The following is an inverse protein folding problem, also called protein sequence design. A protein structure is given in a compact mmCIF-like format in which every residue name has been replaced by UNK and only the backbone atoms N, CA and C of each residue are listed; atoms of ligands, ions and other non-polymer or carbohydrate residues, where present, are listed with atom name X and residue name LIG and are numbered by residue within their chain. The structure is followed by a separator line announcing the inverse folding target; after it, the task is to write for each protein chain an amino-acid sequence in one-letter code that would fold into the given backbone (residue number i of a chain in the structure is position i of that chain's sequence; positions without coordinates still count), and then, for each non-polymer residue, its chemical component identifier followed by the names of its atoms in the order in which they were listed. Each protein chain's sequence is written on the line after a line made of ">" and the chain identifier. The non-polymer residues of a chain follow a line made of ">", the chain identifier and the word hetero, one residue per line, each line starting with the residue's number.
data_IF_081981149885
#
_entry.id   IF_081981149885
#
_cell.length_a   1.000
_cell.length_b   1.000
_cell.length_c   1.000
_cell.angle_alpha   90.00
_cell.angle_beta   90.00
_cell.angle_gamma   90.00
#
_symmetry.space_group_name_H-M   'P 1'
#
loop_
_entity.id
_entity.type
_entity.pdbx_description
1 polymer ?
#
# COMPACT_ATOMS: atom_id res chain seq x y z
N UNK A 1 -13.88 24.52 0.37
CA UNK A 1 -13.04 24.67 -1.02
C UNK A 1 -14.05 23.45 -2.07
N UNK A 2 -14.09 23.22 -3.03
CA UNK A 2 -14.57 22.40 -3.73
C UNK A 2 -13.64 21.76 -4.37
N UNK A 3 -13.25 20.29 -4.60
CA UNK A 3 -12.41 19.40 -5.67
C UNK A 3 -12.96 18.57 -6.09
N UNK A 4 -12.41 18.10 -7.12
CA UNK A 4 -13.19 16.83 -7.99
C UNK A 4 -12.34 16.23 -9.03
N UNK A 5 -12.18 14.48 -8.56
CA UNK A 5 -11.58 14.11 -9.53
C UNK A 5 -11.27 12.62 -8.98
N UNK A 6 -10.58 11.86 -9.68
CA UNK A 6 -11.06 10.47 -9.29
C UNK A 6 -9.99 9.88 -8.54
N UNK A 7 -10.28 9.04 -7.62
CA UNK A 7 -9.07 8.69 -6.53
C UNK A 7 -8.57 7.52 -7.29
N UNK A 8 -7.04 7.92 -6.70
CA UNK A 8 -6.02 7.09 -6.63
C UNK A 8 -5.22 6.96 -5.60
N UNK A 9 -4.17 5.84 -4.88
CA UNK A 9 -3.72 5.39 -4.06
C UNK A 9 -3.15 7.04 -3.51
N UNK A 10 -3.67 7.19 -2.61
CA UNK A 10 -2.24 8.94 -2.11
C UNK A 10 -1.21 9.02 -2.30
N UNK A 11 -0.52 9.80 -2.59
CA UNK A 11 1.02 10.19 -2.84
C UNK A 11 1.53 10.68 -1.48
N UNK A 12 2.59 9.68 -0.96
CA UNK A 12 3.44 10.48 0.14
C UNK A 12 4.30 10.61 -0.22
N UNK A 13 4.86 11.78 0.94
CA UNK A 13 6.39 12.43 1.24
C UNK A 13 6.73 11.90 2.32
N UNK A 14 8.19 11.15 2.33
CA UNK A 14 8.66 10.60 3.70
C UNK A 14 9.48 11.52 5.14
N UNK A 15 8.84 12.39 5.81
CA UNK A 15 8.68 12.69 6.86
C UNK A 15 8.02 12.88 7.88
N UNK A 16 8.41 13.49 9.22
CA UNK A 16 8.11 13.25 10.41
C UNK A 16 6.98 14.53 11.54
N UNK A 17 5.76 14.10 11.22
CA UNK A 17 4.88 13.14 10.28
C UNK A 17 5.14 12.85 9.13
N UNK A 18 4.45 11.80 8.46
CA UNK A 18 4.94 11.67 6.81
C UNK A 18 3.42 12.51 6.93
N UNK A 19 3.90 13.04 5.32
CA UNK A 19 2.79 13.74 3.90
C UNK A 19 1.86 13.10 3.24
N UNK A 20 0.56 13.79 3.37
CA UNK A 20 -0.01 12.92 2.70
C UNK A 20 -0.80 13.86 1.27
N UNK A 21 -0.94 13.31 0.57
CA UNK A 21 -1.51 13.91 -0.95
C UNK A 21 -2.81 12.90 -1.64
N UNK A 22 -3.80 13.99 -2.09
CA UNK A 22 -5.05 13.51 -2.96
C UNK A 22 -4.27 14.05 -4.58
N UNK A 23 -3.64 13.74 -5.14
CA UNK A 23 -3.94 14.22 -6.70
C UNK A 23 -4.72 13.91 -7.87
N UNK A 24 -5.59 14.95 -8.11
CA UNK A 24 -6.39 14.98 -9.21
C UNK A 24 -5.31 15.44 -10.37
N UNK A 25 -6.22 15.24 -11.73
CA UNK A 25 -5.79 15.46 -12.85
C UNK A 25 -5.13 16.88 -13.09
N UNK A 26 -5.91 18.06 -12.54
CA UNK A 26 -5.55 19.42 -12.53
C UNK A 26 -5.59 20.15 -11.16
N UNK A 27 -5.37 19.56 -10.05
CA UNK A 27 -5.33 19.67 -8.90
C UNK A 27 -4.89 18.85 -7.68
N UNK A 28 -4.66 19.45 -6.94
CA UNK A 28 -3.85 18.58 -5.43
C UNK A 28 -4.02 18.89 -4.13
N UNK A 29 -4.64 17.61 -3.12
CA UNK A 29 -4.96 18.16 -2.15
C UNK A 29 -3.98 17.82 -0.90
N UNK A 30 -3.45 18.70 -0.19
CA UNK A 30 -2.65 18.35 0.91
C UNK A 30 -3.76 17.81 2.29
N UNK A 31 -3.46 16.44 2.08
CA UNK A 31 -4.49 16.13 3.52
C UNK A 31 -4.25 16.51 5.36
N UNK A 32 -2.69 16.57 4.88
CA UNK A 32 -2.14 16.74 6.48
C UNK A 32 -2.72 18.25 7.19
N UNK A 33 -2.83 19.21 6.02
CA UNK A 33 -3.17 20.80 6.45
C UNK A 33 -4.96 20.47 6.31
N UNK A 34 -5.37 19.84 6.21
CA UNK A 34 -7.69 19.60 6.66
C UNK A 34 -7.28 18.43 8.06
N UNK A 35 -6.25 18.14 8.97
CA UNK A 35 -6.62 17.76 10.09
C UNK A 35 -7.46 18.41 11.03
N UNK A 36 -8.13 18.05 11.70
CA UNK A 36 -9.03 18.70 12.83
C UNK A 36 -10.07 19.62 12.03
N UNK A 37 -10.16 19.69 10.47
CA UNK A 37 -11.37 20.13 10.03
C UNK A 37 -12.56 19.43 8.90
N UNK A 38 -13.51 19.65 9.16
CA UNK A 38 -14.56 19.21 8.56
C UNK A 38 -14.32 18.95 7.13
N UNK A 39 -14.45 17.41 6.14
CA UNK A 39 -14.23 17.31 5.01
C UNK A 39 -15.21 16.09 4.73
N UNK A 40 -15.82 16.25 3.55
CA UNK A 40 -17.43 15.16 3.16
C UNK A 40 -16.41 14.88 1.92
N UNK A 41 -16.56 13.96 1.18
CA UNK A 41 -16.17 13.08 0.26
C UNK A 41 -17.65 12.67 -0.26
N UNK A 42 -18.18 12.90 -1.63
CA UNK A 42 -19.18 12.22 -2.21
C UNK A 42 -19.03 11.70 -3.77
N UNK A 43 -19.41 10.32 -3.71
CA UNK A 43 -18.95 9.84 -5.30
C UNK A 43 -20.21 10.24 -5.88
N UNK A 44 -19.27 10.34 -6.97
CA UNK A 44 -20.32 11.30 -9.07
C UNK A 44 -20.00 10.27 -9.72
N UNK A 45 -19.25 9.14 -9.58
CA UNK A 45 -19.25 7.83 -10.78
C UNK A 45 -17.69 7.57 -10.71
N UNK A 46 -17.63 6.51 -11.96
CA UNK A 46 -16.37 6.43 -12.08
C UNK A 46 -15.23 6.75 -13.30
N UNK A 47 -14.59 6.64 -13.23
CA UNK A 47 -13.16 6.31 -13.98
C UNK A 47 -12.15 5.34 -14.15
N UNK A 48 -12.14 4.54 -14.83
CA UNK A 48 -10.80 3.46 -15.14
C UNK A 48 -9.66 4.49 -15.20
N UNK A 49 -8.39 4.13 -13.99
CA UNK A 49 -7.48 4.42 -14.29
C UNK A 49 -6.60 3.56 -15.29
N UNK A 50 -6.57 3.05 -16.31
CA UNK A 50 -5.77 1.91 -17.24
C UNK A 50 -6.50 2.60 -18.41
N UNK A 51 -7.74 3.39 -18.72
CA UNK A 51 -8.27 3.46 -19.71
C UNK A 51 -9.20 4.84 -20.30
N UNK A 52 -8.97 5.37 -19.07
CA UNK A 52 -9.77 6.87 -18.32
C UNK A 52 -11.29 7.21 -18.73
N UNK A 53 -11.86 6.00 -19.26
CA UNK A 53 -13.57 5.33 -19.68
C UNK A 53 -14.28 5.89 -18.83
N UNK A 54 -15.40 6.48 -18.63
CA UNK A 54 -16.77 6.36 -17.12
C UNK A 54 -17.34 4.72 -17.45
N UNK A 55 -16.20 3.50 -16.64
CA UNK A 55 -16.85 2.63 -16.89
C UNK A 55 -17.23 1.80 -15.01
N UNK A 56 -17.98 1.13 -14.82
CA UNK A 56 -17.59 1.02 -12.98
C UNK A 56 -16.40 0.06 -13.34
N UNK A 57 -15.85 -0.18 -12.11
CA UNK A 57 -14.65 -0.67 -11.74
C UNK A 57 -14.82 -1.72 -10.79
N UNK A 58 -13.54 -2.73 -11.25
CA UNK A 58 -14.19 -3.49 -11.17
C UNK A 58 -12.87 -4.26 -9.88
N UNK A 59 -11.90 -3.89 -10.03
CA UNK A 59 -10.20 -4.34 -9.35
C UNK A 59 -9.18 -2.99 -9.25
N UNK A 60 -8.34 -2.73 -8.52
CA UNK A 60 -7.08 -2.13 -8.57
C UNK A 60 -7.64 -0.44 -9.25
N UNK A 61 -8.59 -0.19 -9.50
CA UNK A 61 -9.02 1.09 -10.06
C UNK A 61 -9.30 1.06 -11.54
N UNK A 62 -9.24 -0.54 -11.79
CA UNK A 62 -9.77 -0.85 -13.36
C UNK A 62 -11.43 -1.37 -13.58
N UNK A 63 -11.35 -1.02 -14.87
CA UNK A 63 -12.90 -1.72 -15.59
C UNK A 63 -12.74 -3.26 -15.73
N UNK A 64 -13.59 -4.33 -16.12
CA UNK A 64 -13.46 -5.88 -15.87
C UNK A 64 -12.51 -5.97 -17.53
N UNK A 65 -12.38 -5.15 -18.58
CA UNK A 65 -11.94 -5.31 -19.62
C UNK A 65 -10.62 -5.09 -19.42
N UNK A 66 -10.41 -4.01 -18.79
CA UNK A 66 -8.77 -3.45 -18.41
C UNK A 66 -8.25 -4.41 -17.55
N UNK A 67 -8.98 -5.00 -16.21
CA UNK A 67 -8.26 -5.77 -15.52
C UNK A 67 -7.69 -6.92 -16.12
N UNK A 68 -8.56 -7.63 -16.86
CA UNK A 68 -8.20 -9.10 -17.57
C UNK A 68 -7.21 -8.40 -18.79
N UNK A 69 -6.77 -7.79 -19.40
CA UNK A 69 -5.92 -6.99 -20.66
C UNK A 69 -5.03 -7.19 -19.81
N UNK A 70 -4.97 -5.68 -18.92
CA UNK A 70 -3.74 -4.87 -18.31
C UNK A 70 -2.39 -5.73 -17.87
N UNK A 71 -1.30 -6.37 -18.56
CA UNK A 71 -0.12 -6.70 -17.68
C UNK A 71 0.28 -5.59 -16.12
N UNK A 72 -0.09 -4.45 -15.84
CA UNK A 72 -0.32 -4.10 -14.75
C UNK A 72 -1.33 -4.51 -13.80
N UNK A 73 -1.99 -5.53 -14.06
CA UNK A 73 -3.19 -6.49 -13.25
C UNK A 73 -2.71 -7.85 -13.34
N UNK A 74 -1.82 -8.49 -14.11
CA UNK A 74 -1.24 -9.89 -13.79
C UNK A 74 -1.11 -10.44 -12.45
N UNK A 75 -0.94 -12.22 -12.74
CA UNK A 75 -1.07 -12.46 -11.47
C UNK A 75 0.01 -12.24 -10.56
N UNK A 76 1.25 -12.12 -10.94
CA UNK A 76 2.73 -12.13 -10.48
C UNK A 76 2.39 -11.01 -9.50
N UNK A 77 1.47 -9.86 -9.43
CA UNK A 77 1.13 -8.69 -8.88
C UNK A 77 1.07 -8.98 -6.90
N UNK A 78 -0.33 -9.75 -7.30
CA UNK A 78 -0.34 -10.97 -5.83
C UNK A 78 0.03 -11.74 -5.57
N UNK A 79 1.28 -12.19 -6.64
CA UNK A 79 1.63 -13.84 -6.17
C UNK A 79 3.09 -13.69 -7.09
N UNK A 80 4.35 -12.81 -6.07
CA UNK A 80 5.51 -12.50 -7.05
C UNK A 80 6.20 -13.63 -7.59
N UNK A 81 6.20 -14.73 -6.77
CA UNK A 81 6.66 -15.98 -7.60
C UNK A 81 6.45 -16.68 -8.25
N UNK A 82 5.53 -15.81 -8.95
CA UNK A 82 4.43 -16.77 -10.32
C UNK A 82 5.09 -15.54 -11.73
N UNK A 83 6.27 -14.48 -11.30
CA UNK A 83 7.07 -13.69 -12.51
C UNK A 83 7.96 -14.84 -12.93
N UNK A 84 7.62 -14.77 -14.50
CA UNK A 84 8.45 -15.82 -15.42
C UNK A 84 9.44 -14.78 -16.28
N UNK A 85 9.36 -13.50 -16.08
CA UNK A 85 9.93 -12.59 -16.79
C UNK A 85 11.39 -13.04 -17.01
N UNK A 86 12.19 -12.94 -16.10
CA UNK A 86 13.40 -13.73 -16.15
C UNK A 86 13.72 -14.59 -16.70
N UNK A 87 12.60 -15.87 -17.15
CA UNK A 87 13.12 -16.46 -18.19
C UNK A 87 12.61 -16.39 -19.85
N UNK A 88 11.87 -14.84 -20.01
CA UNK A 88 11.86 -14.93 -20.97
C UNK A 88 10.44 -14.99 -21.83
N UNK A 89 9.45 -15.45 -20.71
CA UNK A 89 8.08 -15.78 -20.66
C UNK A 89 7.35 -14.68 -20.17
N UNK A 90 6.16 -14.56 -21.25
CA UNK A 90 5.05 -13.59 -20.87
C UNK A 90 4.12 -13.95 -20.12
N UNK A 91 3.56 -13.39 -18.93
CA UNK A 91 2.10 -13.76 -18.63
C UNK A 91 0.97 -12.90 -19.58
N UNK A 92 1.09 -11.25 -19.88
CA UNK A 92 0.27 -10.69 -21.17
C UNK A 92 1.24 -9.68 -21.57
N UNK A 93 2.07 -9.23 -21.49
CA UNK A 93 3.30 -8.64 -22.26
C UNK A 93 4.66 -8.46 -21.45
N UNK A 94 5.38 -8.94 -22.25
CA UNK A 94 6.79 -9.58 -21.75
C UNK A 94 7.88 -8.08 -21.78
N UNK A 95 7.20 -6.82 -22.50
CA UNK A 95 8.18 -6.00 -22.63
C UNK A 95 7.58 -4.97 -21.42
N UNK A 96 7.02 -5.01 -20.81
CA UNK A 96 6.41 -4.54 -19.78
C UNK A 96 6.57 -5.56 -18.43
N UNK A 97 6.40 -6.34 -18.51
CA UNK A 97 6.93 -7.02 -17.34
C UNK A 97 8.30 -7.43 -16.80
N UNK A 98 9.18 -7.42 -18.08
CA UNK A 98 10.87 -7.61 -18.37
C UNK A 98 10.97 -6.05 -17.27
N UNK A 99 10.65 -5.09 -17.67
CA UNK A 99 10.56 -3.72 -17.12
C UNK A 99 10.38 -3.29 -15.67
N UNK A 100 9.38 -3.96 -14.93
CA UNK A 100 8.77 -3.94 -13.66
C UNK A 100 9.36 -4.85 -13.00
N UNK A 101 9.77 -6.21 -13.67
CA UNK A 101 9.68 -7.32 -12.75
C UNK A 101 11.48 -7.61 -12.36
N UNK A 102 12.03 -7.29 -13.89
CA UNK A 102 13.91 -7.34 -14.39
C UNK A 102 13.87 -6.08 -13.18
N UNK A 103 14.08 -5.57 -12.10
CA UNK A 103 15.11 -5.00 -11.47
C UNK A 103 14.58 -5.25 -9.91
N UNK A 104 15.40 -4.16 -9.28
CA UNK A 104 16.16 -4.27 -7.92
C UNK A 104 14.47 -4.74 -6.58
N UNK A 105 14.48 -5.36 -6.30
CA UNK A 105 13.68 -5.70 -5.36
C UNK A 105 13.90 -5.99 -3.74
N UNK A 106 13.21 -5.26 -2.37
CA UNK A 106 13.41 -5.97 -1.57
C UNK A 106 12.62 -6.87 -0.83
N UNK A 107 13.00 -7.31 -0.47
CA UNK A 107 12.21 -8.38 1.20
C UNK A 107 12.44 -7.84 2.05
N UNK A 108 11.53 -7.64 2.95
CA UNK A 108 11.30 -6.69 4.10
C UNK A 108 10.87 -7.92 5.99
N UNK A 109 10.67 -7.12 6.66
CA UNK A 109 9.87 -6.99 7.78
C UNK A 109 9.38 -5.74 8.05
N UNK A 110 7.89 -5.67 8.29
CA UNK A 110 7.14 -4.54 8.96
C UNK A 110 6.20 -4.73 10.28
N UNK A 111 6.32 -4.32 11.26
CA UNK A 111 5.68 -4.17 12.19
C UNK A 111 4.69 -3.17 12.39
N UNK A 112 3.43 -3.90 12.71
CA UNK A 112 2.43 -3.16 12.91
C UNK A 112 1.81 -3.60 14.21
N UNK A 113 0.29 -4.43 14.38
CA UNK A 113 0.47 -5.17 15.68
C UNK A 113 0.97 -6.71 15.50
N UNK A 114 1.49 -6.59 14.46
CA UNK A 114 2.49 -7.85 14.51
C UNK A 114 3.71 -7.62 13.54
N UNK A 115 4.79 -8.58 13.69
CA UNK A 115 5.45 -8.77 12.46
C UNK A 115 4.37 -9.07 10.89
N UNK A 116 4.94 -9.16 10.26
CA UNK A 116 4.76 -9.19 8.85
C UNK A 116 5.92 -9.28 7.91
N UNK A 117 6.05 -10.48 6.96
CA UNK A 117 6.89 -10.48 5.86
C UNK A 117 6.17 -9.92 4.86
N UNK A 118 6.82 -8.88 3.65
CA UNK A 118 6.46 -8.63 2.02
C UNK A 118 7.62 -8.67 1.14
N UNK A 119 7.23 -8.00 0.26
CA UNK A 119 8.10 -7.58 -0.89
C UNK A 119 7.63 -6.03 -1.39
N UNK A 120 8.84 -5.75 -2.11
CA UNK A 120 8.09 -4.32 -2.86
C UNK A 120 9.98 -4.47 -3.89
N UNK A 121 9.26 -2.77 -5.04
CA UNK A 121 10.68 -2.55 -5.84
C UNK A 121 11.12 -2.14 -4.65
N UNK A 122 12.49 -1.72 -5.03
CA UNK A 122 13.49 -0.85 -3.82
C UNK A 122 13.16 0.64 -4.32
N UNK A 123 12.74 1.36 -5.72
CA UNK A 123 12.12 2.37 -5.38
C UNK A 123 11.06 2.76 -5.07
N UNK A 124 10.07 1.59 -4.10
CA UNK A 124 9.01 1.81 -3.52
C UNK A 124 9.31 1.77 -2.26
N UNK A 125 10.34 1.78 -1.64
CA UNK A 125 10.75 2.16 -0.38
C UNK A 125 11.27 3.48 0.36
N UNK A 126 10.80 4.02 1.08
CA UNK A 126 9.64 3.57 1.96
C UNK A 126 8.17 3.96 2.04
N UNK A 127 7.77 3.87 1.14
CA UNK A 127 6.25 4.26 0.00
C UNK A 127 5.84 3.11 0.31
N UNK A 128 6.10 1.77 0.39
CA UNK A 128 5.45 0.37 0.47
C UNK A 128 5.06 0.59 1.60
N UNK A 129 6.07 0.62 2.63
CA UNK A 129 6.15 0.34 4.40
C UNK A 129 4.63 1.07 4.64
N UNK A 130 4.86 2.60 4.19
CA UNK A 130 3.59 3.82 4.11
C UNK A 130 2.51 3.49 4.02
N UNK A 131 2.31 2.96 2.76
CA UNK A 131 0.97 2.26 2.19
C UNK A 131 0.26 1.61 3.11
N UNK A 132 1.11 0.60 3.48
CA UNK A 132 0.41 -0.65 4.91
C UNK A 132 0.45 -0.07 6.24
N UNK A 133 0.74 1.56 6.25
CA UNK A 133 0.55 1.39 7.87
C UNK A 133 1.66 1.04 8.92
N UNK A 134 2.58 0.40 8.96
CA UNK A 134 3.26 0.02 9.87
C UNK A 134 4.03 1.14 10.29
N UNK A 135 4.36 0.66 11.73
CA UNK A 135 5.08 1.44 12.36
C UNK A 135 6.00 1.46 13.02
N UNK A 136 6.96 0.65 12.25
CA UNK A 136 8.47 0.20 11.96
C UNK A 136 8.49 -0.63 10.59
N UNK A 137 9.93 -0.92 10.26
CA UNK A 137 10.06 -1.77 8.87
C UNK A 137 11.72 -1.37 8.88
N UNK A 138 11.95 -2.98 8.74
CA UNK A 138 13.65 -3.14 8.26
C UNK A 138 13.51 -4.08 6.51
N UNK A 139 14.68 -3.68 6.02
CA UNK A 139 14.87 -4.62 4.93
C UNK A 139 15.58 -5.74 5.41
N UNK A 140 15.24 -6.79 4.73
CA UNK A 140 16.07 -8.12 4.87
C UNK A 140 17.18 -8.08 3.80
N UNK A 141 17.11 -8.28 2.97
CA UNK A 141 17.78 -8.42 1.52
C UNK A 141 16.89 -7.91 0.38
N UNK A 142 18.22 -7.49 -0.59
CA UNK A 142 18.12 -6.55 -2.05
C UNK A 142 18.43 -7.56 -3.05
N UNK A 143 17.03 -7.75 -4.12
CA UNK A 143 17.52 -9.30 -5.09
C UNK A 143 17.21 -8.48 -6.22
N UNK A 144 17.91 -8.89 -7.42
CA UNK A 144 17.32 -7.92 -9.05
C UNK A 144 16.07 -8.59 -9.45
N UNK A 145 15.76 -9.49 -9.11
CA UNK A 145 13.77 -9.57 -9.54
C UNK A 145 12.94 -9.91 -8.70
N UNK A 146 11.78 -9.63 -9.14
CA UNK A 146 10.26 -9.88 -8.69
C UNK A 146 10.99 -11.37 -8.14
N UNK A 147 10.96 -12.28 -8.87
CA UNK A 147 10.83 -13.95 -8.89
C UNK A 147 11.71 -14.20 -7.15
N UNK A 148 12.63 -13.85 -7.47
CA UNK A 148 13.76 -14.09 -5.95
C UNK A 148 13.09 -13.30 -4.70
N UNK A 149 12.64 -12.15 -5.08
CA UNK A 149 11.97 -11.41 -3.77
C UNK A 149 10.80 -12.43 -3.34
N UNK A 150 9.96 -13.34 -4.41
CA UNK A 150 8.62 -13.71 -4.30
C UNK A 150 8.75 -15.22 -3.75
N UNK A 151 9.91 -15.84 -4.03
CA UNK A 151 10.25 -16.95 -3.26
C UNK A 151 10.81 -17.13 -2.22
N UNK A 152 11.46 -15.88 -1.60
CA UNK A 152 11.66 -15.74 -0.48
C UNK A 152 10.42 -15.02 0.33
N UNK A 153 9.49 -14.15 -0.03
CA UNK A 153 8.37 -14.38 0.68
C UNK A 153 7.41 -15.36 1.05
N UNK A 154 7.76 -16.41 0.22
CA UNK A 154 6.67 -17.78 0.20
C UNK A 154 7.43 -18.79 1.17
N UNK A 155 9.13 -18.61 1.18
CA UNK A 155 9.66 -19.34 2.06
C UNK A 155 9.55 -18.68 3.65
N UNK A 156 9.18 -17.66 4.09
CA UNK A 156 9.03 -16.83 5.32
C UNK A 156 7.22 -16.52 5.67
N UNK A 157 6.46 -16.58 4.65
CA UNK A 157 5.35 -17.28 5.12
C UNK A 157 4.97 -18.38 5.85
N UNK A 158 6.09 -19.01 6.09
CA UNK A 158 5.93 -20.41 7.20
C UNK A 158 6.05 -19.80 8.72
N UNK A 159 6.67 -18.94 8.66
CA UNK A 159 7.45 -18.28 10.13
C UNK A 159 6.23 -16.95 10.27
N UNK A 160 5.88 -16.38 8.95
CA UNK A 160 5.33 -14.36 9.45
C UNK A 160 4.05 -14.73 8.79
N UNK A 161 3.32 -13.51 9.23
CA UNK A 161 2.04 -13.06 8.81
C UNK A 161 2.75 -12.54 7.26
N UNK A 162 1.61 -12.81 6.57
CA UNK A 162 1.92 -11.63 5.38
C UNK A 162 0.27 -10.82 5.27
N UNK A 163 -0.10 -10.95 6.30
CA UNK A 163 -1.37 -9.92 6.23
C UNK A 163 -1.46 -8.77 7.31
N UNK A 164 -1.67 -7.80 7.26
CA UNK A 164 -1.62 -6.55 8.43
C UNK A 164 -3.40 -6.95 8.80
N UNK A 165 -3.38 -6.80 10.25
CA UNK A 165 -4.67 -6.57 10.74
C UNK A 165 -5.05 -4.74 11.17
N UNK A 166 -5.67 -4.53 9.74
CA UNK A 166 -5.91 -3.29 9.81
C UNK A 166 -6.72 -2.46 10.89
N UNK A 167 -8.05 -3.19 11.71
CA UNK A 167 -7.61 -2.60 12.61
C UNK A 167 -7.45 -2.19 14.24
N UNK A 168 -6.18 -3.11 14.00
CA UNK A 168 -5.42 -3.14 15.63
C UNK A 168 -4.68 -2.12 14.91
N UNK A 169 -4.33 -2.05 13.66
CA UNK A 169 -3.41 -0.96 12.75
C UNK A 169 -3.36 0.53 12.98
N UNK A 170 -5.08 0.37 12.88
CA UNK A 170 -5.55 1.91 12.84
C UNK A 170 -5.98 2.39 14.21
N UNK A 171 -6.09 1.61 15.34
CA UNK A 171 -6.63 1.75 17.25
C UNK A 171 -5.08 2.06 17.47
N UNK A 172 -3.75 1.77 16.35
CA UNK A 172 -2.39 2.04 17.09
C UNK A 172 -2.43 0.71 18.37
N UNK A 173 -3.16 0.25 18.32
CA UNK A 173 -2.75 -1.71 18.92
C UNK A 173 -1.31 -2.22 18.48
N UNK A 174 -0.28 -1.51 18.66
CA UNK A 174 1.19 -1.89 18.26
C UNK A 174 1.91 -2.49 18.95
N UNK A 175 2.14 -3.48 18.99
CA UNK A 175 2.81 -4.66 19.75
C UNK A 175 4.12 -4.14 19.87
N UNK A 176 5.05 -4.06 21.18
CA UNK A 176 6.00 -3.78 21.36
C UNK A 176 7.40 -4.92 20.91
N UNK A 177 7.54 -4.60 19.39
CA UNK A 177 8.26 -5.65 19.08
C UNK A 177 9.41 -5.19 18.28
N UNK A 178 10.81 -5.69 18.34
CA UNK A 178 11.94 -5.24 18.14
C UNK A 178 12.36 -6.36 16.73
N UNK A 179 12.30 -5.36 15.72
CA UNK A 179 12.28 -5.89 14.21
C UNK A 179 13.64 -6.95 14.06
N UNK A 180 14.68 -6.42 14.85
CA UNK A 180 15.87 -6.74 15.03
C UNK A 180 15.94 -8.42 14.98
N UNK A 181 15.22 -8.54 16.05
CA UNK A 181 15.17 -9.80 16.93
C UNK A 181 14.56 -11.12 15.61
N UNK A 182 13.68 -10.81 15.00
CA UNK A 182 12.84 -11.44 13.82
C UNK A 182 13.93 -11.37 12.85
N UNK A 183 15.21 -10.59 12.80
CA UNK A 183 15.69 -10.84 11.12
C UNK A 183 16.34 -12.25 11.08
N UNK A 184 17.11 -12.60 12.31
CA UNK A 184 17.76 -13.60 12.27
C UNK A 184 16.94 -14.88 12.06
N UNK A 185 16.01 -15.12 12.48
CA UNK A 185 15.33 -16.53 12.27
C UNK A 185 14.43 -15.89 10.21
N UNK A 186 14.58 -15.25 9.83
CA UNK A 186 14.08 -14.88 8.32
C UNK A 186 15.26 -14.60 7.85
N UNK A 187 16.33 -14.60 8.28
CA UNK A 187 17.64 -14.42 7.37
C UNK A 187 17.39 -16.31 6.85
N UNK A 188 17.54 -17.14 8.28
CA UNK A 188 17.72 -18.86 8.31
C UNK A 188 16.30 -19.54 6.97
N UNK A 189 15.60 -18.93 6.88
CA UNK A 189 14.75 -19.29 5.94
C UNK A 189 14.98 -18.69 4.51
N UNK A 190 15.53 -18.27 4.43
CA UNK A 190 15.96 -17.62 2.85
C UNK A 190 16.18 -18.70 1.90
N UNK A 191 15.98 -19.18 0.68
CA UNK A 191 16.34 -20.14 -0.07
C UNK A 191 17.49 -19.56 -0.65
N UNK A 192 18.11 -21.16 -1.20
CA UNK A 192 19.56 -21.10 -1.71
C UNK A 192 20.05 -20.07 -2.56
N UNK A 193 18.75 -20.03 -3.70
CA UNK A 193 18.51 -19.19 -4.74
C UNK A 193 18.98 -17.75 -4.46
N UNK A 194 18.65 -17.20 -3.10
CA UNK A 194 18.93 -16.48 -3.24
C UNK A 194 19.57 -15.77 -1.68
N UNK A 195 20.53 -16.50 -1.21
CA UNK A 195 21.39 -16.76 0.06
C UNK A 195 22.09 -15.36 -0.11
N UNK A 196 23.11 -15.55 -1.62
CA UNK A 196 24.23 -14.85 -1.65
C UNK A 196 23.45 -13.15 -2.08
N UNK A 197 22.53 -12.65 -1.63
CA UNK A 197 21.67 -11.31 -1.95
C UNK A 197 21.39 -10.94 -0.32
N UNK A 198 21.68 -11.60 0.92
CA UNK A 198 21.46 -11.30 2.39
C UNK A 198 22.23 -10.15 3.34
N UNK A 199 22.84 -9.44 2.28
CA UNK A 199 24.51 -8.71 2.74
C UNK A 199 23.72 -7.28 2.08
N UNK A 200 23.27 -7.27 0.61
CA UNK A 200 23.05 -6.08 -0.23
C UNK A 200 22.21 -5.26 -0.02
N UNK A 201 21.27 -4.85 1.49
CA UNK A 201 20.91 -3.87 1.95
C UNK A 201 20.91 -3.42 3.23
N UNK A 202 20.88 -2.28 3.60
CA UNK A 202 20.90 -1.76 4.91
C UNK A 202 20.07 -2.66 5.53
N UNK A 203 19.91 -3.20 6.90
CA UNK A 203 19.50 -3.61 7.85
C UNK A 203 18.77 -2.44 8.79
N UNK A 204 18.83 -0.87 8.59
CA UNK A 204 18.49 -0.37 10.21
C UNK A 204 16.98 -0.25 9.70
N UNK A 205 16.36 -0.22 11.22
CA UNK A 205 14.93 -0.01 11.24
C UNK A 205 14.49 1.25 11.41
N UNK A 206 13.97 1.36 10.01
CA UNK A 206 12.71 2.66 9.79
C UNK A 206 11.69 3.08 10.51
N UNK A 207 11.66 3.94 11.70
CA UNK A 207 10.32 4.25 12.54
C UNK A 207 9.34 5.21 11.63
N UNK A 208 8.32 5.10 11.24
CA UNK A 208 7.38 5.84 11.00
C UNK A 208 5.88 6.34 11.58
N UNK A 209 6.17 7.71 11.62
CA UNK A 209 5.28 8.39 12.14
C UNK A 209 4.28 8.70 11.61
N UNK A 210 2.62 8.94 11.70
CA UNK A 210 1.43 9.50 10.85
C UNK A 210 0.81 10.36 11.49
N UNK A 211 0.25 11.17 10.80
CA UNK A 211 -0.65 12.52 11.41
C UNK A 211 -1.91 12.23 11.42
N UNK A 212 -1.94 11.41 12.98
CA UNK A 212 -2.93 11.25 13.46
C UNK A 212 -3.17 11.95 15.28
N UNK A 213 -4.45 13.00 15.15
CA UNK A 213 -4.43 13.17 16.37
C UNK A 213 -5.02 12.87 17.08
N UNK A 214 -5.64 11.75 16.97
CA UNK A 214 -6.18 11.56 17.73
C UNK A 214 -7.08 9.42 17.63
N UNK A 215 -6.03 8.72 17.85
CA UNK A 215 -6.89 6.85 17.57
C UNK A 215 -8.20 6.45 17.75
N UNK A 216 -8.94 5.82 16.98
CA UNK A 216 -10.15 5.90 17.01
C UNK A 216 -10.27 4.50 18.47
N UNK A 217 -11.11 4.44 19.37
CA UNK A 217 -11.36 3.43 19.84
C UNK A 217 -12.05 2.04 19.39
N UNK A 218 -12.88 2.77 18.28
CA UNK A 218 -13.56 1.83 17.35
C UNK A 218 -14.08 2.62 16.37
N UNK A 219 -14.20 1.17 15.35
CA UNK A 219 -13.78 1.56 13.68
C UNK A 219 -15.25 1.15 12.99
N UNK A 220 -15.87 2.16 12.22
CA UNK A 220 -16.87 1.90 11.16
C UNK A 220 -15.68 1.98 9.58
N UNK A 221 -15.68 0.74 9.23
CA UNK A 221 -14.97 1.06 7.69
C UNK A 221 -16.48 1.20 7.10
N UNK A 222 -16.04 2.70 5.95
CA UNK A 222 -16.95 3.34 5.29
C UNK A 222 -16.83 3.22 4.08
N UNK A 223 -17.74 3.06 2.90
CA UNK A 223 -17.61 2.59 1.50
C UNK A 223 -18.29 3.70 0.60
N UNK A 224 -18.23 4.04 -0.05
CA UNK A 224 -18.72 4.83 -1.09
C UNK A 224 -19.85 4.17 -2.02
N UNK A 225 -20.22 2.99 -2.59
CA UNK A 225 -21.09 1.84 -3.13
C UNK A 225 -21.97 1.92 -1.90
N UNK A 226 -22.06 1.51 -0.52
CA UNK A 226 -23.20 1.46 0.21
C UNK A 226 -23.33 2.98 0.81
N UNK A 227 -22.73 4.29 0.86
CA UNK A 227 -23.14 5.18 1.08
C UNK A 227 -22.67 6.24 0.69
N UNK A 228 -22.97 6.62 -0.18
CA UNK A 228 -22.20 7.50 -1.51
C UNK A 228 -21.50 9.43 -1.13
N UNK A 229 -21.77 9.15 0.24
CA UNK A 229 -21.52 10.35 1.12
C UNK A 229 -20.98 10.14 2.39
N UNK A 230 -19.77 10.81 2.25
CA UNK A 230 -19.17 10.47 4.06
C UNK A 230 -18.66 11.74 4.23
N UNK A 231 -19.24 12.02 5.68
CA UNK A 231 -18.80 13.46 6.29
C UNK A 231 -18.38 13.03 7.74
N UNK A 232 -17.23 13.87 8.25
CA UNK A 232 -16.51 14.36 9.76
C UNK A 232 -15.53 15.61 9.50
N UNK A 233 -15.38 15.26 10.90
CA UNK A 233 -13.62 16.06 10.88
C UNK A 233 -12.84 14.90 10.44
N UNK A 234 -12.02 15.01 10.05
CA UNK A 234 -10.46 14.13 10.09
C UNK A 234 -9.84 14.49 10.81
N UNK A 235 -9.51 13.35 11.27
CA UNK A 235 -8.83 13.37 12.74
C UNK A 235 -7.02 12.36 12.70
N UNK A 236 -6.78 12.13 11.60
CA UNK A 236 -5.81 11.35 10.74
C UNK A 236 -5.91 10.54 9.74
N UNK A 237 -4.43 10.41 9.33
CA UNK A 237 -3.97 9.46 8.50
C UNK A 237 -3.21 8.10 8.39
N UNK A 238 -3.57 7.19 8.21
CA UNK A 238 -2.21 6.19 8.54
C UNK A 238 -2.96 5.28 7.64
N UNK A 239 -1.59 4.55 7.04
CA UNK A 239 -1.99 3.94 5.78
C UNK A 239 -2.08 4.90 3.95
N UNK A 240 -3.05 4.17 4.03
CA UNK A 240 -4.22 4.17 3.43
C UNK A 240 -5.48 4.98 3.54
N UNK A 241 -5.93 4.80 4.84
CA UNK A 241 -6.97 5.17 5.56
C UNK A 241 -7.27 6.72 5.52
N UNK A 242 -8.28 7.38 5.50
CA UNK A 242 -8.55 8.46 6.06
C UNK A 242 -9.12 8.19 7.74
N UNK A 243 -8.72 8.74 8.87
CA UNK A 243 -9.99 8.83 10.41
C UNK A 243 -10.64 9.75 10.37
N UNK A 244 -11.72 9.63 10.86
CA UNK A 244 -12.57 10.80 11.42
C UNK A 244 -12.87 10.39 12.77
N UNK A 245 -13.34 11.29 13.71
CA UNK A 245 -13.27 11.86 15.33
C UNK A 245 -14.95 10.81 15.53
N UNK A 246 -15.24 11.15 14.41
CA UNK A 246 -16.76 9.46 15.12
C UNK A 246 -16.73 8.00 14.93
N UNK A 247 -15.16 7.91 14.59
CA UNK A 247 -14.40 6.51 14.43
C UNK A 247 -15.02 5.96 13.36
N UNK A 248 -15.24 6.27 12.12
CA UNK A 248 -15.10 6.15 10.95
C UNK A 248 -14.10 6.30 10.07
N UNK A 249 -13.56 5.34 9.32
CA UNK A 249 -12.71 4.97 8.41
C UNK A 249 -12.96 4.96 7.10
N UNK A 250 -12.15 5.47 6.23
CA UNK A 250 -12.18 5.09 4.39
C UNK A 250 -10.92 4.96 4.34
N UNK A 251 -10.91 3.74 3.41
CA UNK A 251 -9.84 3.08 2.74
C UNK A 251 -9.47 3.98 1.34
N UNK A 252 -8.83 5.02 0.84
CA UNK A 252 -8.95 5.15 0.16
C UNK A 252 -7.96 5.13 -1.57
N UNK A 253 -7.26 3.78 -1.07
CA UNK A 253 -7.02 2.57 -1.79
C UNK A 253 -7.87 1.35 -2.61
N UNK A 254 -8.89 1.15 -1.53
CA UNK A 254 -10.16 0.87 -2.05
C UNK A 254 -11.14 1.30 -2.80
N UNK A 255 -11.28 2.61 -3.17
CA UNK A 255 -11.70 2.93 -3.76
C UNK A 255 -11.24 4.14 -5.15
N UNK A 256 -9.87 3.33 -5.34
CA UNK A 256 -9.43 3.51 -6.56
C UNK A 256 -10.06 3.29 -7.65
N UNK A 257 -10.36 4.69 -8.71
CA UNK A 257 -11.34 4.83 -9.76
C UNK A 257 -12.36 5.05 -9.25
N UNK A 258 -13.20 5.80 -8.39
CA UNK A 258 -13.96 6.34 -8.32
C UNK A 258 -13.62 7.94 -8.08
N UNK A 259 -14.58 8.41 -9.15
CA UNK A 259 -14.68 10.11 -9.22
C UNK A 259 -15.41 10.41 -7.99
N UNK A 260 -14.83 11.45 -7.49
CA UNK A 260 -15.34 11.73 -6.06
C UNK A 260 -15.91 13.60 -6.18
N UNK A 261 -16.30 14.38 -5.55
CA UNK A 261 -16.45 15.86 -4.95
C UNK A 261 -15.88 15.63 -3.52
N UNK A 262 -14.70 16.35 -3.34
CA UNK A 262 -14.27 16.56 -2.02
C UNK A 262 -14.50 17.76 -1.57
N UNK A 263 -15.42 18.30 -0.17
CA UNK A 263 -15.63 19.51 0.35
C UNK A 263 -14.83 19.84 1.42
N UNK A 264 -14.17 20.57 1.96
CA UNK A 264 -13.27 21.25 3.17
C UNK A 264 -13.80 22.74 3.31
#
# INVERSE_FOLDING_TARGET
>A
MLYRGTLQKMQTEFSNPINYYLVFESDFLQLNSQLGKSLSIKFVGFQCLNCGKAKRIFRQGFCYDCFVAAPAAGDWIMRPELSKAHLGIADRDLSYEQKVQLQPHVVYLAASSSVKVGVTRKSQVPTRWIDQGASAAMSLLEVPNRYLAGICEVALKTAFSDKTNWRKMLQNDVADISLPDFAAQALSLIPAEAQAFINNTSTEVTQLHYPVLKYPEKLQSQSLEKTPQIEGVLSGIKGQYLLFENGNVFNVRSNEGYVVEIEI
#
